data_IF_778664570937
#
_entry.id   IF_778664570937
#
_cell.length_a   1.000
_cell.length_b   1.000
_cell.length_c   1.000
_cell.angle_alpha   90.00
_cell.angle_beta   90.00
_cell.angle_gamma   90.00
#
_symmetry.space_group_name_H-M   'P 1'
#
loop_
_entity.id
_entity.type
_entity.pdbx_description
1 polymer ?
#
# COMPACT_ATOMS: atom_id res chain seq x y z
N UNK A 1 12.27 -48.49 49.95
CA UNK A 1 12.96 -48.15 48.48
C UNK A 1 11.49 -47.75 47.58
N UNK A 2 10.54 -48.87 47.53
CA UNK A 2 9.22 -48.37 46.60
C UNK A 2 8.09 -47.62 47.13
N UNK A 3 8.46 -47.19 48.74
CA UNK A 3 7.33 -46.35 48.72
C UNK A 3 7.82 -44.89 48.68
N UNK A 4 9.11 -44.53 48.79
CA UNK A 4 9.42 -43.14 48.50
C UNK A 4 9.23 -42.58 47.47
N UNK A 5 9.31 -43.42 46.01
CA UNK A 5 9.21 -43.32 44.48
C UNK A 5 7.60 -43.35 44.16
N UNK A 6 6.81 -44.17 45.10
CA UNK A 6 5.70 -43.71 44.76
C UNK A 6 4.95 -41.92 44.84
N UNK A 7 5.31 -41.79 46.19
CA UNK A 7 5.36 -40.78 46.61
C UNK A 7 5.68 -38.92 45.91
N UNK A 8 7.23 -39.33 45.32
CA UNK A 8 7.68 -38.39 44.47
C UNK A 8 6.97 -38.49 43.25
N UNK A 9 6.65 -39.42 42.79
CA UNK A 9 5.92 -39.45 41.29
C UNK A 9 4.76 -38.76 41.08
N UNK A 10 3.97 -39.04 42.16
CA UNK A 10 2.56 -38.50 42.32
C UNK A 10 2.52 -36.93 42.33
N UNK A 11 3.49 -36.45 43.58
CA UNK A 11 3.94 -35.06 43.68
C UNK A 11 4.21 -34.48 42.43
N UNK A 12 4.87 -35.27 41.40
CA UNK A 12 5.50 -34.49 39.98
C UNK A 12 4.26 -34.42 39.50
N UNK A 13 3.37 -35.46 39.15
CA UNK A 13 2.25 -35.63 38.20
C UNK A 13 1.35 -34.21 38.52
N UNK A 14 1.31 -34.01 40.35
CA UNK A 14 0.48 -32.97 40.40
C UNK A 14 0.91 -31.44 40.44
N UNK A 15 2.51 -31.15 40.47
CA UNK A 15 2.78 -30.20 39.67
C UNK A 15 2.82 -29.80 38.29
N UNK A 16 3.05 -30.88 37.91
CA UNK A 16 2.78 -30.77 36.43
C UNK A 16 1.27 -30.63 35.58
N UNK A 17 0.22 -30.78 36.53
CA UNK A 17 -1.02 -30.42 35.95
C UNK A 17 -1.81 -29.17 36.89
N UNK A 18 -0.52 -28.18 37.42
CA UNK A 18 -1.15 -27.13 38.07
C UNK A 18 0.25 -26.02 36.80
N UNK A 19 0.27 -26.18 35.49
CA UNK A 19 0.48 -25.29 34.58
C UNK A 19 -0.39 -24.78 33.98
N UNK A 20 -1.84 -24.66 34.65
CA UNK A 20 -2.79 -23.61 34.33
C UNK A 20 -1.97 -22.55 33.39
N UNK A 21 -2.66 -22.05 32.36
CA UNK A 21 -2.29 -20.56 31.83
C UNK A 21 -2.71 -19.81 32.55
N UNK A 22 -1.51 -19.11 33.25
CA UNK A 22 -1.93 -17.89 34.31
C UNK A 22 -3.03 -16.64 33.15
N UNK A 23 -3.89 -17.31 33.45
CA UNK A 23 -5.16 -16.37 33.34
C UNK A 23 -4.66 -15.09 34.40
N UNK A 24 -4.72 -14.36 34.28
CA UNK A 24 -5.01 -13.24 34.74
C UNK A 24 -6.47 -12.54 35.18
N UNK A 25 -6.57 -12.66 36.23
CA UNK A 25 -8.26 -12.54 36.68
C UNK A 25 -8.82 -11.29 36.47
N UNK A 26 -7.97 -10.42 36.60
CA UNK A 26 -8.06 -9.14 35.78
C UNK A 26 -7.85 -8.52 34.72
N UNK A 27 -7.51 -9.41 33.58
CA UNK A 27 -7.26 -9.39 32.49
C UNK A 27 -7.72 -10.85 31.50
N UNK A 28 -9.18 -10.46 31.39
CA UNK A 28 -9.49 -11.49 30.95
C UNK A 28 -10.44 -10.77 30.05
N UNK A 29 -10.85 -11.40 29.03
CA UNK A 29 -11.92 -11.10 28.14
C UNK A 29 -12.95 -10.87 28.42
N UNK A 30 -13.93 -11.11 29.40
CA UNK A 30 -15.54 -11.12 30.57
C UNK A 30 -14.87 -9.65 30.73
N UNK A 31 -13.99 -9.46 31.37
CA UNK A 31 -13.46 -8.53 32.20
C UNK A 31 -13.29 -7.37 31.41
N UNK A 32 -12.88 -7.12 30.25
CA UNK A 32 -12.80 -6.66 29.50
C UNK A 32 -14.33 -5.84 28.27
N UNK A 33 -15.14 -6.93 27.84
CA UNK A 33 -16.43 -6.82 27.80
C UNK A 33 -17.21 -6.28 28.69
N UNK A 34 -17.48 -6.36 30.20
CA UNK A 34 -17.93 -6.19 31.21
C UNK A 34 -17.49 -4.26 31.30
N UNK A 35 -16.21 -4.06 30.83
CA UNK A 35 -15.81 -2.55 31.05
C UNK A 35 -16.69 -1.53 30.21
N UNK A 36 -17.12 -0.05 30.87
CA UNK A 36 -18.29 0.56 30.21
C UNK A 36 -17.12 1.21 28.69
N UNK A 37 -17.57 1.60 27.38
CA UNK A 37 -16.92 1.87 26.08
C UNK A 37 -15.93 0.87 25.96
N UNK A 38 -15.93 -0.43 25.99
CA UNK A 38 -15.42 -1.31 25.55
C UNK A 38 -14.80 -1.36 24.20
N UNK A 39 -16.01 -0.75 23.20
CA UNK A 39 -15.74 -0.44 21.69
C UNK A 39 -14.79 0.67 21.70
N UNK A 40 -14.76 1.85 22.59
CA UNK A 40 -13.88 2.91 21.77
C UNK A 40 -12.57 2.41 22.32
N UNK A 41 -12.05 1.92 22.99
CA UNK A 41 -10.72 1.21 23.40
C UNK A 41 -10.44 0.28 22.39
N UNK A 42 -11.08 -0.78 21.72
CA UNK A 42 -11.46 -1.28 20.48
C UNK A 42 -10.88 -1.07 19.51
N UNK A 43 -11.85 0.07 19.01
CA UNK A 43 -11.65 1.35 17.82
C UNK A 43 -10.14 2.08 17.92
N UNK A 44 -9.83 1.94 18.94
CA UNK A 44 -8.13 2.64 19.00
C UNK A 44 -7.12 1.90 19.11
N UNK A 45 -7.15 0.33 18.84
CA UNK A 45 -6.75 -0.97 18.79
C UNK A 45 -6.13 -0.91 17.32
N UNK A 46 -7.52 -0.94 16.81
CA UNK A 46 -7.77 -0.90 15.12
C UNK A 46 -7.33 -0.18 14.40
N UNK A 47 -7.38 1.24 14.80
CA UNK A 47 -6.66 2.13 14.34
C UNK A 47 -4.93 1.89 14.32
N UNK A 48 -4.29 1.15 15.55
CA UNK A 48 -3.20 1.00 15.90
C UNK A 48 -2.86 -0.42 14.85
N UNK A 49 -3.85 -1.33 14.66
CA UNK A 49 -3.31 -2.31 13.56
C UNK A 49 -3.36 -2.04 12.20
N UNK A 50 -4.74 -0.87 11.58
CA UNK A 50 -4.71 -0.48 10.41
C UNK A 50 -2.96 0.34 10.24
N UNK A 51 -2.46 1.21 10.98
CA UNK A 51 -1.15 1.59 11.13
C UNK A 51 -0.14 0.31 10.88
N UNK A 52 -0.29 -0.63 11.77
CA UNK A 52 0.86 -1.95 11.32
C UNK A 52 0.74 -2.37 10.00
N UNK A 53 -0.59 -2.67 9.51
CA UNK A 53 -0.63 -3.08 8.20
C UNK A 53 -0.31 -2.19 7.61
N UNK A 54 -0.64 -0.43 6.79
CA UNK A 54 -0.36 -0.36 6.08
C UNK A 54 1.08 0.00 5.96
N UNK A 55 1.96 -0.22 7.35
CA UNK A 55 3.53 -0.45 6.88
C UNK A 55 4.24 -1.59 6.79
N UNK A 56 3.42 -2.33 6.78
CA UNK A 56 4.14 -3.81 5.97
C UNK A 56 3.75 -3.60 4.64
N UNK A 57 2.31 -3.37 4.49
CA UNK A 57 1.97 -3.71 2.59
C UNK A 57 2.58 -2.32 1.92
N UNK A 58 2.94 -1.23 2.64
CA UNK A 58 3.54 0.05 1.96
C UNK A 58 5.32 -1.02 1.71
N UNK A 59 6.00 -0.82 2.57
CA UNK A 59 7.16 -1.55 2.46
C UNK A 59 7.48 -2.61 1.52
N UNK A 60 6.68 -3.53 1.75
CA UNK A 60 7.37 -5.02 0.79
C UNK A 60 6.46 -4.32 -1.00
N UNK A 61 5.31 -4.28 -1.21
CA UNK A 61 4.67 -3.59 -2.02
C UNK A 61 5.51 -2.65 -3.05
N UNK A 62 6.48 -1.39 -2.53
CA UNK A 62 7.52 -0.44 -2.64
C UNK A 62 8.51 -1.72 -3.46
N UNK A 63 9.02 -2.14 -2.55
CA UNK A 63 10.24 -2.68 -3.11
C UNK A 63 10.32 -3.89 -3.98
N UNK A 64 8.91 -4.41 -4.09
CA UNK A 64 8.56 -5.32 -5.06
C UNK A 64 8.05 -4.66 -6.60
N UNK A 65 8.33 -3.19 -6.63
CA UNK A 65 8.06 -2.37 -7.77
C UNK A 65 9.46 -1.96 -8.46
N UNK A 66 8.93 -0.55 -9.48
CA UNK A 66 9.90 0.10 -10.06
C UNK A 66 10.28 1.32 -9.19
N UNK A 67 9.70 1.38 -8.24
CA UNK A 67 9.51 2.84 -7.74
C UNK A 67 10.41 3.20 -6.79
N UNK A 68 11.34 2.37 -5.81
CA UNK A 68 12.70 2.29 -5.30
C UNK A 68 13.63 1.14 -5.68
N UNK A 69 14.89 1.31 -5.51
CA UNK A 69 15.89 0.00 -5.47
C UNK A 69 16.18 0.05 -4.10
N UNK A 70 16.35 -1.49 -3.56
CA UNK A 70 17.15 -1.55 -2.25
C UNK A 70 18.56 -1.12 -2.35
N UNK A 71 18.50 -0.06 -1.83
CA UNK A 71 20.40 1.02 -1.71
C UNK A 71 20.75 0.07 0.21
N UNK A 72 20.13 -0.09 0.96
CA UNK A 72 20.84 -1.04 2.07
C UNK A 72 20.11 -1.93 2.32
N UNK A 73 20.80 -3.46 2.96
CA UNK A 73 20.21 -4.42 3.21
C UNK A 73 19.57 -4.87 3.90
N UNK A 74 18.70 -4.28 4.72
CA UNK A 74 17.84 -4.37 5.79
C UNK A 74 16.50 -4.65 5.19
N UNK A 75 16.35 -4.68 4.38
CA UNK A 75 14.90 -5.12 3.61
C UNK A 75 15.02 -6.80 2.96
N UNK A 76 14.09 -7.12 2.30
CA UNK A 76 14.18 -8.62 1.15
C UNK A 76 14.65 -7.91 0.42
N UNK A 77 15.60 -8.51 0.09
CA UNK A 77 16.57 -8.60 -1.62
C UNK A 77 15.63 -9.58 -3.18
N UNK A 78 14.98 -10.34 -2.23
CA UNK A 78 14.35 -11.21 -3.18
C UNK A 78 13.35 -10.76 -3.79
N UNK A 79 12.15 -10.01 -3.60
CA UNK A 79 11.04 -9.13 -4.10
C UNK A 79 11.62 -8.26 -5.05
N UNK A 80 12.95 -7.50 -4.30
CA UNK A 80 13.75 -6.40 -5.80
C UNK A 80 13.45 -7.01 -7.34
N UNK A 81 13.79 -8.33 -7.39
CA UNK A 81 14.31 -9.02 -8.28
C UNK A 81 13.02 -10.34 -8.98
N UNK A 82 11.71 -9.52 -8.31
CA UNK A 82 10.50 -10.68 -8.55
C UNK A 82 10.67 -11.97 -8.24
N UNK A 83 11.21 -12.33 -7.33
CA UNK A 83 11.52 -13.60 -6.52
C UNK A 83 10.68 -13.53 -4.98
N UNK A 84 9.60 -14.20 -5.30
CA UNK A 84 8.54 -14.16 -4.68
C UNK A 84 8.25 -15.79 -4.48
N UNK A 85 8.65 -16.12 -2.81
CA UNK A 85 8.13 -17.49 -2.83
C UNK A 85 6.90 -17.30 -1.58
N UNK A 86 6.31 -18.79 -1.66
CA UNK A 86 5.07 -18.36 -0.58
C UNK A 86 5.99 -18.71 0.70
N UNK A 87 6.76 -19.36 1.21
CA UNK A 87 7.44 -19.91 2.59
C UNK A 87 8.37 -18.40 2.74
N UNK A 88 8.79 -17.38 1.78
CA UNK A 88 9.01 -16.38 2.38
C UNK A 88 8.35 -15.35 3.34
N UNK A 89 9.30 -15.25 4.52
CA UNK A 89 8.69 -14.31 5.51
C UNK A 89 8.21 -13.10 5.43
N UNK A 90 8.17 -12.17 4.49
CA UNK A 90 7.16 -11.23 4.00
C UNK A 90 6.52 -11.66 3.70
N UNK A 91 5.96 -12.52 2.73
CA UNK A 91 4.54 -13.28 1.76
C UNK A 91 4.08 -13.27 3.39
N UNK A 92 4.73 -14.13 4.30
CA UNK A 92 3.94 -14.57 5.89
C UNK A 92 3.56 -13.13 6.58
N UNK A 93 4.26 -12.51 6.91
CA UNK A 93 3.99 -11.40 7.73
C UNK A 93 3.29 -10.32 6.98
N UNK A 94 3.12 -10.13 5.57
CA UNK A 94 1.71 -9.51 4.91
C UNK A 94 0.46 -9.70 4.91
N UNK A 95 0.10 -11.46 4.71
CA UNK A 95 -0.63 -12.27 4.85
C UNK A 95 -1.35 -11.97 6.23
N UNK A 96 -0.35 -11.72 7.57
CA UNK A 96 -0.65 -11.98 9.00
C UNK A 96 -1.37 -10.58 9.30
N UNK A 97 -0.61 -9.83 8.54
CA UNK A 97 -1.05 -8.22 9.21
C UNK A 97 -2.67 -7.89 8.82
N UNK A 98 -2.56 -8.60 7.47
CA UNK A 98 -4.08 -8.15 6.59
C UNK A 98 -5.25 -9.10 7.89
N UNK A 99 -4.92 -10.54 7.46
CA UNK A 99 -5.49 -11.02 8.24
C UNK A 99 -5.86 -10.95 9.88
N UNK A 100 -5.00 -9.84 10.34
CA UNK A 100 -5.28 -9.44 11.89
C UNK A 100 -5.66 -8.13 12.00
N UNK A 101 -5.85 -7.35 11.06
CA UNK A 101 -6.98 -6.31 10.64
C UNK A 101 -8.40 -6.76 10.38
N UNK A 102 -8.40 -8.07 9.44
CA UNK A 102 -9.98 -8.12 9.10
C UNK A 102 -10.13 -9.23 10.47
N UNK A 103 -9.75 -9.84 11.22
CA UNK A 103 -9.93 -10.43 12.83
C UNK A 103 -10.17 -9.71 13.48
N UNK A 104 -9.72 -8.69 14.18
CA UNK A 104 -10.06 -7.65 15.04
C UNK A 104 -11.03 -7.08 14.46
N UNK A 105 -11.70 -6.63 13.13
CA UNK A 105 -12.58 -6.05 12.74
C UNK A 105 -14.41 -7.15 13.01
N UNK A 106 -14.00 -7.92 12.43
CA UNK A 106 -14.46 -9.48 12.80
C UNK A 106 -15.31 -9.43 13.90
N UNK A 107 -14.14 -9.78 15.03
CA UNK A 107 -14.30 -9.85 15.99
C UNK A 107 -14.89 -8.60 17.21
N UNK A 108 -14.64 -7.45 16.51
CA UNK A 108 -15.36 -5.88 16.97
C UNK A 108 -16.87 -5.87 17.24
N UNK A 109 -16.95 -6.62 15.46
CA UNK A 109 -18.58 -6.42 14.94
C UNK A 109 -19.25 -7.44 15.93
N UNK A 110 -18.93 -8.62 16.04
CA UNK A 110 -19.42 -10.22 16.67
C UNK A 110 -19.06 -10.40 17.87
N UNK A 111 -18.45 -9.59 18.41
CA UNK A 111 -18.11 -9.91 20.13
C UNK A 111 -18.32 -8.60 21.28
N UNK A 112 -17.69 -7.74 20.74
CA UNK A 112 -17.18 -6.61 20.63
C UNK A 112 -18.80 -5.20 21.05
N UNK A 113 -18.94 -4.87 20.14
CA UNK A 113 -19.94 -4.42 19.51
C UNK A 113 -21.43 -4.87 20.25
N UNK A 114 -21.99 -5.80 20.51
CA UNK A 114 -22.92 -6.46 21.23
C UNK A 114 -22.86 -6.52 22.77
N UNK A 115 -21.44 -6.38 22.98
CA UNK A 115 -21.66 -6.49 24.45
C UNK A 115 -21.63 -4.87 24.98
N UNK A 116 -20.79 -3.95 23.97
CA UNK A 116 -20.99 -2.52 24.46
C UNK A 116 -22.06 -1.37 24.00
N UNK A 117 -23.50 -1.46 25.13
CA UNK A 117 -24.77 -0.60 24.58
C UNK A 117 -24.20 0.50 24.62
N UNK A 118 -23.20 1.47 24.93
CA UNK A 118 -22.86 2.91 24.89
C UNK A 118 -22.00 2.84 23.40
N UNK A 119 -21.88 1.63 22.38
CA UNK A 119 -21.20 1.84 20.70
C UNK A 119 -22.04 2.70 20.13
N UNK A 120 -21.31 3.52 19.05
CA UNK A 120 -22.12 4.24 17.98
C UNK A 120 -22.04 3.69 16.65
N UNK A 121 -22.73 4.02 15.83
CA UNK A 121 -22.99 3.84 14.54
C UNK A 121 -21.27 4.19 13.90
N UNK A 122 -21.11 5.24 14.02
CA UNK A 122 -19.25 5.56 13.68
C UNK A 122 -18.75 5.07 13.82
N UNK A 123 -18.63 4.10 15.28
CA UNK A 123 -17.69 3.13 15.55
C UNK A 123 -17.67 1.69 14.70
N UNK A 124 -18.82 1.28 14.26
CA UNK A 124 -19.65 -0.14 13.52
C UNK A 124 -19.04 0.34 12.06
N UNK A 125 -19.47 1.42 11.84
CA UNK A 125 -19.20 1.63 10.64
C UNK A 125 -17.33 2.14 10.40
N UNK A 126 -16.57 2.31 11.33
CA UNK A 126 -15.13 1.88 11.49
C UNK A 126 -14.77 0.61 11.23
N UNK A 127 -15.56 -0.23 11.87
CA UNK A 127 -15.31 -1.58 11.82
C UNK A 127 -15.35 -2.22 10.82
N UNK A 128 -16.49 -1.69 9.90
CA UNK A 128 -16.75 -2.15 8.31
C UNK A 128 -15.91 -1.71 7.66
N UNK A 129 -15.08 -0.18 7.99
CA UNK A 129 -14.01 0.42 7.04
C UNK A 129 -12.67 -0.46 7.04
N UNK A 130 -12.56 -0.87 8.04
CA UNK A 130 -10.96 -1.83 8.46
C UNK A 130 -11.18 -2.93 7.77
N UNK A 131 -12.29 -4.10 7.71
CA UNK A 131 -13.23 -4.88 7.76
C UNK A 131 -12.79 -4.58 5.30
N UNK A 132 -13.35 -3.73 5.07
CA UNK A 132 -13.52 -3.22 3.75
C UNK A 132 -12.30 -3.31 3.44
N UNK A 133 -11.52 -2.54 3.80
CA UNK A 133 -9.78 -2.26 3.20
C UNK A 133 -9.07 -3.48 3.80
N UNK A 134 -9.09 -4.56 4.89
CA UNK A 134 -8.33 -5.52 5.17
C UNK A 134 -8.80 -6.58 3.45
N UNK A 135 -10.18 -6.58 2.96
CA UNK A 135 -10.13 -7.11 1.48
C UNK A 135 -10.13 -6.35 0.76
N UNK A 136 -9.97 -5.34 0.43
CA UNK A 136 -9.65 -4.52 -0.50
C UNK A 136 -7.81 -5.07 -0.81
N UNK A 137 -7.18 -4.90 0.52
CA UNK A 137 -5.66 -5.17 0.23
C UNK A 137 -5.65 -6.42 -0.04
N UNK A 138 -6.21 -7.35 0.35
CA UNK A 138 -6.41 -9.19 -0.19
C UNK A 138 -6.51 -9.16 -1.47
N UNK A 139 -7.35 -8.53 -2.11
CA UNK A 139 -7.88 -8.69 -3.48
C UNK A 139 -7.07 -7.65 -4.24
N UNK A 140 -6.58 -6.77 -3.93
CA UNK A 140 -5.57 -6.18 -4.81
C UNK A 140 -4.25 -6.99 -4.82
N UNK A 141 -3.55 -7.74 -3.48
CA UNK A 141 -2.43 -7.80 -3.43
C UNK A 141 -1.99 -9.81 -3.13
N UNK A 142 -2.98 -10.26 -3.13
CA UNK A 142 -3.14 -12.26 -3.42
C UNK A 142 -3.98 -12.21 -3.97
N UNK A 143 -3.69 -13.82 -4.88
CA UNK A 143 -4.33 -14.40 -5.63
C UNK A 143 -5.73 -15.02 -5.03
N UNK A 144 -5.58 -14.90 -3.59
CA UNK A 144 -6.57 -15.16 -2.91
C UNK A 144 -6.31 -15.13 -1.01
N UNK A 145 -7.51 -15.28 -0.32
CA UNK A 145 -7.13 -15.33 1.20
C UNK A 145 -8.43 -15.97 2.03
N UNK A 146 -7.84 -16.95 2.67
CA UNK A 146 -9.21 -17.13 3.51
C UNK A 146 -9.52 -16.51 4.38
N UNK A 147 -10.98 -16.19 4.93
CA UNK A 147 -11.84 -14.79 5.20
C UNK A 147 -11.62 -15.11 6.87
N UNK A 148 -11.37 -16.51 7.15
CA UNK A 148 -11.86 -17.13 8.63
C UNK A 148 -10.49 -18.35 8.59
N UNK A 149 -10.25 -18.11 10.06
CA UNK A 149 -9.58 -19.60 10.83
C UNK A 149 -9.49 -20.89 10.10
N UNK A 150 -8.60 -21.50 9.10
CA UNK A 150 -9.68 -23.06 8.35
C UNK A 150 -10.09 -22.74 7.49
N UNK A 151 -10.89 -21.64 7.18
CA UNK A 151 -11.70 -21.54 5.85
C UNK A 151 -10.92 -22.15 4.44
N UNK A 152 -12.08 -21.70 3.68
CA UNK A 152 -11.62 -21.67 2.09
C UNK A 152 -10.90 -20.54 2.18
N UNK A 153 -10.07 -20.68 0.61
CA UNK A 153 -9.51 -19.31 0.27
C UNK A 153 -10.25 -19.19 -1.19
N UNK A 154 -10.58 -17.86 -0.36
CA UNK A 154 -11.74 -16.69 -1.64
C UNK A 154 -10.51 -16.15 -2.33
N UNK A 155 -11.45 -16.29 -3.94
CA UNK A 155 -10.28 -15.48 -4.72
C UNK A 155 -10.41 -13.80 -5.05
N UNK A 156 -9.12 -13.47 -5.23
CA UNK A 156 -8.94 -12.34 -5.58
C UNK A 156 -10.02 -11.43 -5.34
N UNK A 157 -11.14 -11.66 -6.76
CA UNK A 157 -12.52 -11.24 -7.09
C UNK A 157 -13.74 -11.29 -6.01
N UNK A 158 -13.83 -12.31 -5.19
CA UNK A 158 -14.57 -12.36 -4.19
C UNK A 158 -13.78 -11.62 -2.92
N UNK A 159 -13.03 -11.32 -2.73
CA UNK A 159 -12.24 -10.68 -1.64
C UNK A 159 -12.65 -9.48 -2.63
N UNK A 160 -12.64 -8.80 -3.11
CA UNK A 160 -13.05 -7.07 -3.45
C UNK A 160 -14.46 -7.03 -3.31
N UNK A 161 -15.54 -8.01 -3.68
CA UNK A 161 -16.92 -8.11 -3.65
C UNK A 161 -17.13 -8.23 -2.15
N UNK A 162 -16.26 -8.76 -1.34
CA UNK A 162 -16.64 -8.83 -0.06
C UNK A 162 -15.98 -7.09 0.61
N UNK A 163 -15.09 -6.08 -0.15
CA UNK A 163 -14.65 -5.09 0.23
C UNK A 163 -15.52 -4.14 0.07
N UNK A 164 -16.56 -4.23 -1.28
CA UNK A 164 -17.43 -3.41 -1.72
C UNK A 164 -18.44 -3.36 -0.56
N UNK A 165 -18.83 -4.83 0.02
CA UNK A 165 -20.20 -5.01 0.77
C UNK A 165 -19.91 -4.61 2.17
N UNK A 166 -18.50 -4.40 2.31
CA UNK A 166 -18.39 -3.93 3.89
C UNK A 166 -18.85 -2.30 3.48
N UNK A 167 -17.68 -1.80 2.73
CA UNK A 167 -17.84 -0.14 2.43
C UNK A 167 -19.55 -0.04 2.49
N UNK A 168 -20.71 -0.68 1.59
CA UNK A 168 -21.99 -0.17 1.82
C UNK A 168 -22.25 -0.36 2.99
N UNK A 169 -22.17 -1.31 4.04
CA UNK A 169 -22.21 -1.21 5.58
C UNK A 169 -21.79 0.02 6.48
N UNK A 170 -20.23 0.42 6.05
CA UNK A 170 -19.68 1.61 6.23
C UNK A 170 -20.97 2.58 6.34
N UNK A 171 -21.08 2.90 5.09
CA UNK A 171 -21.84 4.07 4.34
C UNK A 171 -22.99 4.11 5.15
N UNK A 172 -23.70 3.15 5.22
CA UNK A 172 -25.69 3.08 5.54
C UNK A 172 -25.45 3.45 6.81
N UNK A 173 -24.25 3.52 7.75
CA UNK A 173 -24.00 3.70 9.16
C UNK A 173 -23.36 4.70 9.99
N UNK A 174 -22.33 5.20 8.83
CA UNK A 174 -21.99 6.77 9.07
C UNK A 174 -22.45 7.75 8.06
N UNK A 175 -22.58 8.97 9.13
CA UNK A 175 -23.17 10.34 9.20
C UNK A 175 -22.24 11.44 8.20
N UNK A 176 -21.18 11.34 8.56
CA UNK A 176 -19.99 11.66 8.01
C UNK A 176 -19.89 12.02 6.06
N UNK A 177 -20.30 13.05 5.63
CA UNK A 177 -20.22 13.28 4.18
C UNK A 177 -18.64 12.71 3.51
N UNK A 178 -17.30 13.62 4.75
CA UNK A 178 -16.35 13.41 4.21
C UNK A 178 -15.56 11.59 3.99
N UNK A 179 -16.63 10.86 5.05
CA UNK A 179 -15.86 9.18 4.98
C UNK A 179 -16.72 8.37 4.10
N UNK A 180 -18.08 8.74 3.75
CA UNK A 180 -18.46 8.45 2.64
C UNK A 180 -18.08 8.06 1.50
N UNK A 181 -17.78 9.77 1.32
CA UNK A 181 -16.79 9.81 0.03
C UNK A 181 -15.45 9.11 0.24
N UNK A 182 -15.03 8.62 0.73
CA UNK A 182 -13.68 7.72 0.99
C UNK A 182 -14.30 6.28 0.50
N UNK A 183 -15.17 6.05 1.33
CA UNK A 183 -15.83 4.26 1.05
C UNK A 183 -16.13 4.63 -1.02
N UNK A 184 -16.75 5.78 -0.92
CA UNK A 184 -17.09 5.83 -2.58
C UNK A 184 -15.97 5.45 -3.19
N UNK A 185 -14.88 6.21 -2.90
CA UNK A 185 -13.38 5.95 -3.73
C UNK A 185 -13.13 4.39 -3.52
N UNK A 186 -13.15 3.70 -2.30
CA UNK A 186 -12.14 2.56 -2.13
C UNK A 186 -12.88 1.75 -3.01
N UNK A 187 -14.44 1.86 -2.59
CA UNK A 187 -16.11 1.23 -3.52
C UNK A 187 -15.16 1.12 -5.37
N UNK A 188 -14.84 2.03 -5.55
CA UNK A 188 -14.58 2.86 -7.32
C UNK A 188 -13.63 2.17 -7.90
N UNK A 189 -12.42 2.22 -6.61
CA UNK A 189 -10.84 1.43 -6.71
C UNK A 189 -11.27 0.12 -6.55
N UNK A 190 -12.39 -0.81 -6.11
CA UNK A 190 -12.32 -2.35 -6.34
C UNK A 190 -13.26 -2.68 -7.26
N UNK A 191 -14.00 -1.89 -8.10
CA UNK A 191 -14.69 -1.96 -8.90
C UNK A 191 -13.86 -2.25 -9.97
N UNK A 192 -12.86 -1.07 -10.15
CA UNK A 192 -11.64 -1.03 -10.95
C UNK A 192 -10.95 -1.76 -11.13
N UNK A 193 -10.33 -2.61 -10.02
CA UNK A 193 -9.52 -4.14 -10.23
C UNK A 193 -10.44 -5.18 -10.80
N UNK A 194 -11.86 -5.30 -10.68
CA UNK A 194 -12.85 -6.11 -10.96
C UNK A 194 -13.17 -5.90 -12.38
N UNK A 195 -12.61 -4.98 -13.00
CA UNK A 195 -12.71 -4.44 -14.40
C UNK A 195 -14.07 -3.52 -14.99
N UNK A 196 -15.22 -3.82 -13.66
CA UNK A 196 -16.22 -3.16 -13.75
C UNK A 196 -16.61 -1.37 -14.08
N UNK A 197 -16.05 -1.42 -15.45
CA UNK A 197 -16.02 -0.31 -15.66
C UNK A 197 -17.68 1.04 -15.28
N UNK A 198 -18.75 0.45 -15.75
CA UNK A 198 -19.94 0.86 -15.67
C UNK A 198 -19.72 1.01 -13.66
N UNK A 199 -19.61 0.53 -12.79
CA UNK A 199 -19.86 0.78 -11.46
C UNK A 199 -18.46 1.87 -11.06
N UNK A 200 -17.12 1.40 -11.47
CA UNK A 200 -15.98 2.07 -11.05
C UNK A 200 -16.52 3.61 -11.48
N UNK A 201 -16.78 3.99 -13.04
CA UNK A 201 -17.28 5.00 -13.40
C UNK A 201 -18.10 5.90 -12.61
N UNK A 202 -19.30 5.20 -12.84
CA UNK A 202 -20.36 6.19 -11.79
C UNK A 202 -20.00 6.53 -9.99
N UNK A 203 -19.24 5.62 -9.45
CA UNK A 203 -18.72 5.96 -8.24
C UNK A 203 -17.75 7.28 -8.26
N UNK A 204 -16.51 6.97 -8.92
CA UNK A 204 -15.26 8.13 -9.55
C UNK A 204 -16.09 9.24 -10.10
N UNK A 205 -17.02 9.63 -10.88
CA UNK A 205 -17.72 10.82 -11.24
C UNK A 205 -18.85 11.06 -9.80
N UNK A 206 -18.78 10.94 -9.18
CA UNK A 206 -19.45 11.51 -7.67
C UNK A 206 -18.45 12.40 -6.98
N UNK A 207 -17.02 11.96 -7.17
CA UNK A 207 -16.33 12.31 -6.53
C UNK A 207 -15.49 13.76 -7.37
N UNK A 208 -15.26 13.82 -8.52
CA UNK A 208 -14.50 14.93 -9.13
C UNK A 208 -15.26 16.12 -8.73
N UNK A 209 -14.28 17.38 -8.52
CA UNK A 209 -14.12 18.80 -7.73
C UNK A 209 -14.54 18.14 -6.00
N UNK A 210 -14.84 17.52 -5.42
CA UNK A 210 -14.73 16.71 -4.38
C UNK A 210 -13.26 16.97 -3.74
N UNK A 211 -13.43 17.26 -2.36
CA UNK A 211 -12.08 16.67 -1.71
C UNK A 211 -12.71 15.87 -1.06
N UNK A 212 -11.32 14.76 -1.26
CA UNK A 212 -11.45 13.15 -0.40
C UNK A 212 -9.57 13.12 -0.48
N UNK A 213 -9.37 13.10 0.70
CA UNK A 213 -8.24 12.68 1.35
C UNK A 213 -8.70 11.44 3.29
N UNK A 214 -8.18 10.81 2.73
CA UNK A 214 -8.00 9.74 4.03
C UNK A 214 -6.48 9.28 4.58
N UNK A 215 -5.90 9.34 5.37
CA UNK A 215 -4.73 8.92 5.45
C UNK A 215 -4.41 7.98 7.23
N UNK A 216 -3.37 7.09 7.00
CA UNK A 216 -2.94 6.45 8.30
C UNK A 216 -2.59 7.22 8.67
N UNK A 217 -2.52 7.57 10.03
CA UNK A 217 -1.88 8.21 11.46
C UNK A 217 -1.05 7.25 11.96
N UNK A 218 0.60 7.57 12.65
CA UNK A 218 1.68 6.75 12.98
C UNK A 218 1.65 7.08 14.40
N UNK A 219 1.93 6.42 15.47
CA UNK A 219 2.31 6.85 16.84
C UNK A 219 3.79 6.63 16.98
N UNK A 220 4.98 7.08 16.60
CA UNK A 220 6.26 6.48 16.83
C UNK A 220 6.50 6.66 18.51
N UNK A 221 6.12 7.39 19.46
CA UNK A 221 6.52 7.24 20.60
C UNK A 221 5.82 5.87 21.33
N UNK A 222 5.02 5.32 20.56
CA UNK A 222 4.37 4.29 21.08
C UNK A 222 4.77 2.82 20.29
N UNK A 223 5.88 3.14 19.30
CA UNK A 223 6.20 1.98 18.67
C UNK A 223 5.50 1.53 17.57
N UNK A 224 5.05 2.09 17.22
CA UNK A 224 4.07 2.16 15.52
C UNK A 224 5.00 3.96 14.68
N UNK A 225 6.06 3.10 14.38
CA UNK A 225 6.64 4.18 13.49
C UNK A 225 6.08 4.38 11.90
N UNK A 226 5.81 5.04 11.17
CA UNK A 226 5.96 5.07 9.48
C UNK A 226 7.06 4.51 9.03
N UNK A 227 7.24 2.97 8.32
CA UNK A 227 8.78 2.59 8.05
C UNK A 227 9.02 2.88 6.86
N UNK A 228 8.15 3.35 6.13
CA UNK A 228 9.00 4.49 4.48
C UNK A 228 9.28 5.61 4.90
N UNK A 229 8.82 6.52 6.19
CA UNK A 229 9.92 7.09 6.47
C UNK A 229 11.24 7.05 6.64
N UNK A 230 11.31 6.02 7.89
CA UNK A 230 12.59 5.36 7.94
C UNK A 230 13.23 4.85 6.93
N UNK A 231 13.06 4.41 6.35
CA UNK A 231 13.41 3.62 4.51
C UNK A 231 14.10 4.57 4.35
N UNK A 232 13.47 6.26 3.83
CA UNK A 232 13.90 6.86 2.71
C UNK A 232 14.09 8.23 3.24
N UNK A 233 13.88 9.15 4.34
CA UNK A 233 14.31 9.57 4.86
C UNK A 233 15.25 9.67 6.54
N UNK A 234 14.66 9.27 7.77
CA UNK A 234 15.22 9.20 9.28
C UNK A 234 16.62 8.12 8.85
N UNK A 235 16.65 7.22 8.33
CA UNK A 235 17.86 6.11 8.65
C UNK A 235 18.74 6.39 7.53
N UNK A 236 20.32 6.70 8.23
CA UNK A 236 21.61 6.99 7.08
C UNK A 236 22.32 5.28 7.28
N UNK A 237 22.82 5.00 6.15
CA UNK A 237 22.28 5.49 4.82
C UNK A 237 21.03 5.41 4.81
N UNK A 238 20.26 6.14 3.70
CA UNK A 238 19.03 5.67 3.41
C UNK A 238 19.12 4.25 2.58
N UNK A 239 18.05 3.55 3.32
CA UNK A 239 17.64 1.98 3.09
C UNK A 239 17.21 2.06 1.78
N UNK A 240 16.30 3.03 1.12
CA UNK A 240 16.01 2.51 -0.12
C UNK A 240 16.03 4.18 -0.52
N UNK A 241 16.56 3.85 -2.14
CA UNK A 241 16.05 5.12 -3.26
C UNK A 241 15.61 4.86 -4.55
N UNK A 242 14.86 6.02 -4.20
CA UNK A 242 13.83 6.40 -5.81
C UNK A 242 14.63 5.80 -7.42
N UNK A 243 14.01 5.26 -7.87
CA UNK A 243 14.50 5.48 -8.99
C UNK A 243 14.38 6.78 -9.64
N UNK A 244 15.67 7.21 -10.45
CA UNK A 244 16.05 8.38 -10.67
C UNK A 244 15.17 9.49 -11.39
N UNK A 245 14.19 9.03 -11.67
CA UNK A 245 12.90 9.38 -12.50
C UNK A 245 11.83 9.92 -11.58
N UNK A 246 12.03 9.24 -10.21
CA UNK A 246 10.84 9.71 -9.32
C UNK A 246 11.64 10.52 -8.03
N UNK A 247 12.89 10.93 -7.95
CA UNK A 247 13.99 11.42 -7.44
C UNK A 247 13.26 12.77 -6.77
N UNK A 248 12.60 13.55 -7.62
CA UNK A 248 11.93 14.60 -7.47
C UNK A 248 11.02 15.11 -6.50
N UNK A 249 9.78 13.44 -6.00
CA UNK A 249 9.32 13.42 -5.07
C UNK A 249 9.81 12.68 -3.96
N UNK A 250 10.75 12.30 -3.86
CA UNK A 250 11.85 11.53 -2.21
C UNK A 250 12.32 12.69 -1.94
N UNK A 251 12.00 13.17 -0.20
CA UNK A 251 11.09 12.09 0.43
C UNK A 251 9.46 12.72 0.35
N UNK A 252 9.09 11.84 0.13
CA UNK A 252 7.29 11.41 0.43
C UNK A 252 7.35 12.22 2.16
N UNK A 253 7.90 11.52 3.16
CA UNK A 253 7.60 11.41 4.26
C UNK A 253 9.26 12.03 4.45
N UNK A 254 8.79 12.48 5.87
CA UNK A 254 10.16 13.56 6.22
C UNK A 254 9.82 13.62 7.75
N UNK A 255 11.04 13.76 8.68
CA UNK A 255 11.30 14.59 10.44
C UNK A 255 11.40 15.77 10.34
N UNK A 256 10.94 16.61 11.29
CA UNK A 256 11.41 17.96 11.66
C UNK A 256 12.01 17.40 13.36
N UNK A 257 12.92 17.53 13.48
CA UNK A 257 13.49 17.18 14.52
C UNK A 257 13.90 15.75 15.16
N UNK A 258 12.55 15.29 16.15
CA UNK A 258 12.84 13.88 16.45
C UNK A 258 11.72 13.04 15.97
N UNK A 259 12.35 12.18 14.75
CA UNK A 259 11.64 10.85 14.32
C UNK A 259 10.50 10.48 15.15
N UNK A 260 10.90 9.86 16.36
CA UNK A 260 9.25 9.32 17.27
C UNK A 260 8.13 10.54 17.24
N UNK A 261 8.40 11.84 16.92
CA UNK A 261 7.13 12.32 17.38
C UNK A 261 7.09 13.21 16.57
N UNK A 262 7.67 13.15 14.94
CA UNK A 262 6.74 13.59 13.73
C UNK A 262 7.04 11.98 12.75
N UNK A 263 6.09 12.01 13.13
CA UNK A 263 5.71 10.94 11.65
C UNK A 263 4.31 11.20 10.38
N UNK A 264 5.08 11.35 9.43
CA UNK A 264 3.93 11.70 8.38
C UNK A 264 2.61 10.79 7.95
N UNK A 265 1.32 10.98 8.02
CA UNK A 265 0.38 9.82 7.60
C UNK A 265 0.65 9.46 6.29
N UNK A 266 0.06 7.83 5.55
CA UNK A 266 0.16 7.83 4.72
C UNK A 266 -1.12 7.47 4.28
N UNK A 267 -1.42 8.15 3.02
CA UNK A 267 -2.58 8.46 2.32
C UNK A 267 -3.01 7.34 1.59
N UNK A 268 -4.03 6.51 1.73
CA UNK A 268 -4.95 4.87 1.54
C UNK A 268 -5.75 5.62 0.68
N UNK A 269 -6.38 6.64 0.49
CA UNK A 269 -7.50 7.20 -0.22
C UNK A 269 -7.67 8.65 -0.71
N UNK A 270 -7.13 9.07 -2.01
CA UNK A 270 -7.35 10.33 -2.46
C UNK A 270 -7.94 10.71 -3.60
N UNK A 271 -8.72 11.62 -4.04
CA UNK A 271 -9.21 11.96 -5.00
C UNK A 271 -8.72 11.84 -6.20
N UNK A 272 -7.33 11.95 -6.65
CA UNK A 272 -6.79 11.92 -7.49
C UNK A 272 -6.89 10.48 -8.36
N UNK A 273 -7.34 9.79 -7.48
CA UNK A 273 -7.98 8.17 -8.15
C UNK A 273 -8.81 8.33 -8.98
N UNK A 274 -9.63 8.89 -8.70
CA UNK A 274 -11.10 9.16 -9.44
C UNK A 274 -10.79 9.58 -10.40
N UNK A 275 -10.05 10.75 -10.87
CA UNK A 275 -9.72 10.83 -12.44
C UNK A 275 -8.95 10.33 -13.36
N UNK A 276 -7.84 9.33 -11.92
CA UNK A 276 -7.24 8.05 -13.34
C UNK A 276 -8.22 6.84 -13.67
N UNK A 277 -9.14 6.74 -13.00
CA UNK A 277 -10.38 5.81 -13.29
C UNK A 277 -11.15 6.36 -14.16
N UNK A 278 -11.14 7.39 -14.25
CA UNK A 278 -12.38 8.18 -15.01
C UNK A 278 -11.32 8.14 -16.57
N UNK A 279 -9.98 8.66 -16.36
CA UNK A 279 -9.41 8.74 -17.78
C UNK A 279 -8.84 7.24 -18.58
N UNK A 280 -8.89 6.63 -17.79
CA UNK A 280 -8.59 5.31 -18.14
C UNK A 280 -9.67 4.66 -19.15
N UNK A 281 -11.13 4.58 -18.46
CA UNK A 281 -12.33 4.41 -18.91
C UNK A 281 -12.91 4.87 -20.49
N UNK A 282 -12.06 6.49 -20.07
CA UNK A 282 -12.64 7.06 -21.03
C UNK A 282 -11.08 6.60 -22.56
N UNK A 283 -10.42 6.16 -22.06
CA UNK A 283 -9.23 5.52 -23.08
C UNK A 283 -9.99 4.41 -23.51
N UNK A 284 -10.39 3.25 -22.86
CA UNK A 284 -10.52 2.15 -23.30
C UNK A 284 -11.93 1.99 -24.05
N UNK A 285 -12.32 3.88 -23.82
CA UNK A 285 -13.98 3.73 -24.67
C UNK A 285 -13.66 4.53 -26.36
N UNK A 286 -12.45 4.84 -26.22
CA UNK A 286 -11.64 6.09 -27.53
C UNK A 286 -11.82 7.04 -27.20
N UNK A 287 -12.30 7.23 -26.24
CA UNK A 287 -12.43 9.11 -26.28
C UNK A 287 -11.46 9.73 -25.43
N UNK A 288 -10.47 10.20 -26.04
CA UNK A 288 -8.85 10.84 -25.71
C UNK A 288 -9.55 12.06 -25.54
N UNK A 289 -10.72 12.78 -25.74
CA UNK A 289 -10.87 14.44 -25.25
C UNK A 289 -11.32 14.49 -24.36
N UNK A 290 -12.02 13.55 -23.47
CA UNK A 290 -12.64 13.18 -22.21
C UNK A 290 -11.55 13.27 -21.56
N UNK A 291 -10.51 11.78 -21.52
CA UNK A 291 -9.15 11.54 -20.91
C UNK A 291 -8.70 12.61 -21.08
N UNK A 292 -8.25 13.16 -22.12
CA UNK A 292 -7.32 14.63 -21.32
C UNK A 292 -8.11 15.55 -20.77
N UNK A 293 -9.16 16.16 -20.53
CA UNK A 293 -9.59 17.06 -19.62
C UNK A 293 -9.47 16.17 -18.09
N UNK A 294 -10.37 14.76 -18.03
CA UNK A 294 -9.86 14.43 -16.44
C UNK A 294 -8.29 14.57 -16.06
N UNK A 295 -7.31 14.54 -16.84
CA UNK A 295 -5.97 14.53 -16.79
C UNK A 295 -5.34 16.18 -16.43
N UNK A 296 -6.04 16.91 -17.31
CA UNK A 296 -5.96 18.33 -16.79
C UNK A 296 -6.85 19.04 -15.66
N UNK A 297 -7.51 18.49 -15.20
CA UNK A 297 -8.23 18.37 -14.06
C UNK A 297 -7.53 17.82 -13.01
N UNK A 298 -6.78 16.71 -12.94
CA UNK A 298 -6.14 15.68 -12.25
C UNK A 298 -4.76 16.83 -11.38
N UNK A 299 -4.00 17.51 -12.67
CA UNK A 299 -2.72 18.10 -12.41
C UNK A 299 -2.98 19.76 -11.90
N UNK A 300 -4.90 20.10 -11.55
CA UNK A 300 -4.89 21.52 -10.79
C UNK A 300 -5.62 20.72 -9.41
N UNK A 301 -6.03 19.42 -9.37
CA UNK A 301 -6.35 19.00 -7.87
C UNK A 301 -4.26 18.75 -7.68
N UNK A 302 -3.55 17.92 -8.06
CA UNK A 302 -2.30 18.16 -7.84
C UNK A 302 -1.67 19.13 -7.23
N UNK A 303 -1.77 20.40 -8.12
CA UNK A 303 -1.50 21.82 -7.97
C UNK A 303 -1.65 22.44 -6.24
N UNK A 304 -3.09 22.19 -6.10
CA UNK A 304 -3.41 22.57 -4.99
C UNK A 304 -2.88 21.82 -3.54
N UNK A 305 -1.93 20.60 -3.79
CA UNK A 305 -1.89 20.04 -2.53
C UNK A 305 -0.53 20.75 -1.79
N UNK A 306 -0.30 20.66 -0.35
CA UNK A 306 0.51 21.70 0.02
C UNK A 306 2.02 20.69 -0.19
N UNK A 307 2.73 21.68 -0.20
CA UNK A 307 4.42 21.37 -0.27
C UNK A 307 5.03 21.81 0.15
N UNK A 308 5.78 21.30 1.25
CA UNK A 308 6.77 21.44 2.45
C UNK A 308 8.02 21.39 1.84
N UNK A 309 8.97 22.55 2.07
CA UNK A 309 10.30 22.89 1.90
C UNK A 309 11.43 22.62 2.72
N UNK A 310 12.24 21.29 3.14
CA UNK A 310 12.68 21.10 3.64
C UNK A 310 14.43 20.53 3.54
N UNK A 311 15.35 20.31 4.47
CA UNK A 311 16.75 20.44 4.45
C UNK A 311 16.67 18.38 4.32
N UNK A 312 17.25 18.30 2.89
CA UNK A 312 17.47 17.10 2.76
C UNK A 312 18.93 16.94 2.58
N UNK A 313 20.09 17.94 2.81
CA UNK A 313 21.14 17.98 2.46
C UNK A 313 22.34 16.58 3.19
N UNK A 314 21.70 16.27 4.25
CA UNK A 314 22.19 14.80 4.92
C UNK A 314 21.63 13.69 3.64
N UNK A 315 21.32 13.16 3.47
CA UNK A 315 20.90 12.03 2.54
C UNK A 315 22.44 11.65 1.92
N UNK A 316 21.97 10.22 1.71
CA UNK A 316 23.01 9.67 1.28
C UNK A 316 22.57 7.88 0.66
N UNK A 317 21.71 8.65 -0.62
CA UNK A 317 21.01 6.87 -1.50
C UNK A 317 22.44 6.55 -2.58
N UNK A 318 23.53 7.36 -2.48
CA UNK A 318 25.08 6.78 -3.15
C UNK A 318 26.30 6.14 -1.95
N UNK A 319 25.65 5.80 -0.33
CA UNK A 319 26.48 5.58 0.47
C UNK A 319 25.77 3.57 0.63
N UNK A 320 25.34 3.24 -0.39
CA UNK A 320 24.89 1.86 -0.38
C UNK A 320 25.41 1.19 -1.36
N UNK A 321 24.48 -0.18 -1.96
CA UNK A 321 24.60 -0.79 -2.98
C UNK A 321 24.88 -0.14 -4.23
N UNK A 322 24.15 1.07 -4.37
CA UNK A 322 24.65 1.90 -5.54
C UNK A 322 25.88 3.07 -5.44
N UNK A 323 26.73 3.09 -5.95
CA UNK A 323 27.69 4.43 -5.25
C UNK A 323 27.72 5.20 -5.98
N UNK A 324 26.90 5.41 -7.39
CA UNK A 324 26.87 6.02 -8.67
C UNK A 324 25.54 7.09 -8.59
N UNK A 325 24.70 6.81 -7.48
CA UNK A 325 23.85 7.81 -7.50
C UNK A 325 24.00 9.42 -7.66
N UNK A 326 23.26 9.68 -8.02
CA UNK A 326 23.70 11.08 -8.11
C UNK A 326 23.50 12.18 -7.02
N UNK A 327 24.33 12.71 -6.35
CA UNK A 327 24.13 13.77 -5.66
C UNK A 327 23.68 15.44 -5.73
N UNK A 328 23.51 15.84 -7.32
CA UNK A 328 23.25 16.89 -7.76
C UNK A 328 22.44 16.77 -8.83
N UNK A 329 21.98 17.37 -9.55
CA UNK A 329 20.86 17.51 -10.60
C UNK A 329 21.75 17.29 -11.86
N UNK A 330 21.17 16.12 -12.69
CA UNK A 330 21.46 16.03 -13.26
C UNK A 330 20.37 15.09 -14.60
N UNK A 331 20.48 15.80 -16.08
CA UNK A 331 18.90 14.79 -16.58
C UNK A 331 19.27 13.27 -16.71
N UNK A 332 17.70 12.67 -16.92
CA UNK A 332 17.10 11.68 -16.92
C UNK A 332 16.51 11.37 -18.14
N UNK A 333 16.64 10.18 -19.03
CA UNK A 333 16.22 9.70 -20.41
C UNK A 333 15.81 8.46 -19.64
N UNK A 334 14.25 7.96 -20.11
CA UNK A 334 13.24 6.91 -19.57
C UNK A 334 13.70 5.73 -20.52
N UNK A 335 14.48 5.89 -21.99
CA UNK A 335 14.99 4.98 -22.63
C UNK A 335 16.45 5.16 -23.25
N UNK A 336 17.10 3.73 -23.82
CA UNK A 336 18.23 4.63 -24.51
C UNK A 336 18.21 5.44 -25.43
N UNK A 337 17.15 5.65 -26.55
CA UNK A 337 16.58 6.15 -27.44
C UNK A 337 15.87 7.60 -27.61
N UNK A 338 15.22 7.86 -25.75
CA UNK A 338 14.96 8.98 -25.51
C UNK A 338 15.43 10.21 -25.07
N UNK A 339 14.85 11.34 -25.00
CA UNK A 339 15.61 13.03 -24.62
C UNK A 339 15.95 12.93 -23.20
N UNK A 340 16.75 13.66 -23.35
CA UNK A 340 16.79 13.64 -21.84
C UNK A 340 16.06 14.87 -21.21
N UNK A 341 15.93 15.03 -20.10
CA UNK A 341 15.24 15.55 -19.44
C UNK A 341 15.42 16.03 -17.57
N UNK A 342 15.34 17.37 -17.77
CA UNK A 342 16.03 18.03 -16.12
C UNK A 342 14.93 17.92 -15.18
N UNK A 343 15.10 18.17 -14.15
CA UNK A 343 14.13 18.21 -13.28
C UNK A 343 13.91 16.78 -12.35
N UNK A 344 14.46 15.89 -13.05
CA UNK A 344 13.88 14.61 -12.23
C UNK A 344 14.74 14.54 -11.05
N UNK A 345 15.78 14.88 -11.08
CA UNK A 345 17.09 14.53 -9.89
C UNK A 345 17.41 15.93 -9.64
N UNK A 346 17.23 16.01 -7.84
CA UNK A 346 17.12 17.55 -7.02
C UNK A 346 18.79 17.58 -6.73
N UNK A 347 19.08 18.49 -6.60
CA UNK A 347 20.78 19.36 -6.07
C UNK A 347 20.43 18.72 -4.41
N UNK A 348 20.75 18.39 -3.86
CA UNK A 348 19.88 18.30 -2.25
C UNK A 348 20.71 19.03 -1.13
N UNK A 349 22.19 19.64 -2.24
CA UNK A 349 23.17 20.39 -1.58
C UNK A 349 22.85 21.74 -1.48
N UNK A 350 22.29 22.28 -2.82
CA UNK A 350 21.84 23.71 -2.60
C UNK A 350 20.74 24.45 -2.23
N UNK A 351 20.17 23.49 -0.46
CA UNK A 351 19.71 24.18 0.03
C UNK A 351 18.20 23.31 0.25
N UNK A 352 17.01 23.87 0.50
CA UNK A 352 15.42 23.25 0.88
C UNK A 352 15.04 22.76 -0.39
N UNK A 353 14.48 21.25 -0.47
CA UNK A 353 14.18 20.41 -1.34
C UNK A 353 12.31 20.92 -1.26
N UNK A 354 11.79 20.56 -2.27
CA UNK A 354 10.32 20.40 -2.19
C UNK A 354 9.93 18.82 -1.74
N UNK A 355 8.82 18.72 -0.95
CA UNK A 355 8.76 17.09 -0.27
C UNK A 355 6.81 17.15 -0.21
N UNK A 356 6.40 16.52 -1.00
CA UNK A 356 5.32 16.23 -2.11
C UNK A 356 3.99 15.42 -1.04
N UNK A 357 3.75 15.85 -0.21
CA UNK A 357 3.50 14.70 1.40
C UNK A 357 2.23 13.92 0.88
N UNK A 358 1.03 14.45 -0.43
CA UNK A 358 0.53 13.74 -0.83
C UNK A 358 0.21 13.10 -2.16
N UNK A 359 0.75 14.26 -2.82
CA UNK A 359 0.46 13.96 -4.87
C UNK A 359 1.78 14.88 -4.85
N UNK A 360 2.39 14.53 -6.37
CA UNK A 360 3.44 15.32 -6.88
C UNK A 360 3.85 15.03 -8.66
N UNK A 361 3.77 15.35 -9.09
CA UNK A 361 4.27 14.63 -10.73
C UNK A 361 4.87 16.18 -11.67
N UNK A 362 6.02 15.97 -12.02
CA UNK A 362 6.49 15.88 -13.41
C UNK A 362 5.96 16.16 -14.15
N UNK A 363 4.80 15.72 -14.60
CA UNK A 363 4.04 15.63 -15.89
C UNK A 363 3.32 16.72 -15.62
N UNK A 364 3.24 17.84 -16.97
CA UNK A 364 2.86 19.20 -17.46
C UNK A 364 1.74 19.10 -17.94
N UNK A 365 0.48 20.34 -18.40
CA UNK A 365 -0.64 20.30 -19.10
C UNK A 365 0.21 20.65 -20.49
N UNK A 366 1.19 20.67 -21.10
CA UNK A 366 2.00 20.68 -22.03
C UNK A 366 1.77 19.43 -22.63
N UNK A 367 2.73 18.35 -21.91
CA UNK A 367 2.84 17.08 -22.38
C UNK A 367 1.03 16.13 -22.52
N UNK A 368 0.13 16.52 -21.87
CA UNK A 368 -1.06 16.30 -21.95
C UNK A 368 -1.86 16.71 -23.36
N UNK A 369 -1.35 17.96 -23.74
CA UNK A 369 -2.17 18.75 -25.09
C UNK A 369 -1.17 17.98 -26.07
N UNK A 370 -0.04 17.74 -25.99
CA UNK A 370 0.65 17.48 -26.71
C UNK A 370 0.52 15.87 -27.19
N UNK A 371 -0.36 15.07 -26.47
CA UNK A 371 -0.26 13.80 -26.68
C UNK A 371 -1.38 13.31 -27.40
N UNK A 372 -1.55 13.17 -28.34
CA UNK A 372 -2.90 13.19 -29.48
C UNK A 372 -3.12 11.65 -29.72
N UNK A 373 -2.33 10.35 -29.03
CA UNK A 373 -2.72 9.04 -28.99
C UNK A 373 -3.22 8.65 -28.38
N UNK A 374 -3.82 7.41 -28.36
CA UNK A 374 -4.24 6.66 -27.28
C UNK A 374 -3.26 6.40 -25.89
N UNK A 375 -2.15 5.32 -27.28
CA UNK A 375 -0.88 5.03 -26.47
C UNK A 375 -0.14 6.41 -25.61
N UNK A 376 0.04 7.80 -25.93
CA UNK A 376 0.42 8.56 -25.55
C UNK A 376 -0.41 9.14 -23.91
N UNK A 377 -1.76 9.28 -24.49
CA UNK A 377 -2.62 9.24 -22.85
C UNK A 377 -2.53 8.38 -21.66
N UNK A 378 -2.70 6.74 -22.38
CA UNK A 378 -2.43 6.08 -21.48
C UNK A 378 -1.22 6.04 -20.80
N UNK A 379 0.37 6.48 -21.20
CA UNK A 379 1.42 6.02 -21.06
C UNK A 379 1.45 7.16 -19.48
N UNK A 380 0.79 8.54 -20.09
CA UNK A 380 0.78 9.52 -19.24
C UNK A 380 0.05 9.55 -18.01
N UNK A 381 -1.03 8.87 -18.22
CA UNK A 381 -2.01 8.21 -17.08
C UNK A 381 -1.45 7.23 -16.21
N UNK A 382 -0.68 6.24 -17.13
CA UNK A 382 0.00 4.99 -15.85
C UNK A 382 1.24 6.25 -14.85
N UNK A 383 2.50 7.18 -15.61
CA UNK A 383 2.55 7.56 -15.20
C UNK A 383 2.51 8.48 -14.20
N UNK A 384 1.27 8.92 -14.16
CA UNK A 384 0.59 9.66 -12.81
C UNK A 384 0.42 9.24 -12.57
N UNK A 385 -0.12 7.95 -12.27
CA UNK A 385 -0.45 6.75 -11.24
C UNK A 385 1.06 6.56 -10.70
N UNK A 386 1.68 6.51 -11.07
CA UNK A 386 3.09 5.85 -10.34
C UNK A 386 3.90 7.21 -9.49
N UNK A 387 4.22 8.34 -10.16
CA UNK A 387 4.03 9.57 -9.71
C UNK A 387 3.32 10.01 -8.61
N UNK A 388 2.16 9.94 -8.55
CA UNK A 388 0.98 10.26 -7.29
C UNK A 388 1.25 9.38 -6.33
N UNK A 389 1.18 8.10 -6.80
CA UNK A 389 1.27 7.21 -5.54
C UNK A 389 2.37 6.67 -5.35
N UNK A 390 3.13 7.11 -5.46
CA UNK A 390 4.90 6.73 -5.16
C UNK A 390 4.57 7.15 -3.07
N UNK A 391 5.21 5.30 -2.59
CA UNK A 391 5.54 4.92 -1.35
C UNK A 391 4.09 4.94 -0.92
N UNK A 392 2.98 4.86 -1.39
CA UNK A 392 1.81 4.41 -1.11
C UNK A 392 1.38 2.95 -1.14
N UNK A 393 2.31 1.96 -1.63
CA UNK A 393 2.01 0.74 -1.88
C UNK A 393 0.81 0.42 -3.28
N UNK A 394 1.06 1.09 -3.63
CA UNK A 394 -0.13 1.27 -5.36
C UNK A 394 0.66 0.37 -6.01
N UNK A 395 1.43 0.61 -6.81
CA UNK A 395 2.64 0.36 -7.88
C UNK A 395 2.18 -1.06 -8.23
N UNK A 396 2.93 -1.96 -7.46
CA UNK A 396 2.50 -3.27 -7.31
C UNK A 396 0.91 -3.92 -8.15
N UNK A 397 0.35 -3.35 -7.89
CA UNK A 397 -0.86 -3.49 -8.36
C UNK A 397 -1.12 -3.31 -9.60
N UNK A 398 -0.42 -1.98 -10.02
CA UNK A 398 -0.49 -1.54 -11.09
C UNK A 398 0.22 -2.27 -12.35
N UNK A 399 1.50 -3.23 -11.45
CA UNK A 399 2.44 -3.94 -12.83
C UNK A 399 1.34 -5.63 -12.89
N UNK A 400 0.28 -5.47 -11.82
CA UNK A 400 -0.71 -6.98 -11.76
C UNK A 400 0.14 -8.10 -11.13
N UNK A 401 0.94 -7.81 -10.57
CA UNK A 401 1.94 -9.03 -9.59
C UNK A 401 0.72 -9.17 -8.41
N UNK A 402 0.33 -10.75 -7.85
CA UNK A 402 -0.33 -11.06 -6.59
C UNK A 402 0.72 -11.57 -5.87
N UNK A 403 1.03 -12.00 -4.89
CA UNK A 403 1.21 -12.88 -3.95
C UNK A 403 0.57 -13.95 -3.39
N UNK A 404 1.70 -14.90 -3.24
CA UNK A 404 0.92 -16.14 -2.68
C UNK A 404 0.17 -16.58 -1.09
N UNK A 405 -0.31 -17.19 -1.12
CA UNK A 405 -0.72 -17.90 0.04
C UNK A 405 0.41 -18.39 0.90
N UNK A 406 0.60 -18.01 2.44
CA UNK A 406 1.74 -18.01 3.13
C UNK A 406 1.96 -19.55 3.30
N UNK A 407 3.21 -20.45 3.42
CA UNK A 407 3.60 -21.63 3.78
C UNK A 407 2.96 -21.90 5.26
N UNK A 408 3.09 -20.88 5.58
CA UNK A 408 2.41 -20.81 7.76
C UNK A 408 1.02 -21.31 7.70
N UNK A 409 0.08 -20.82 6.72
CA UNK A 409 -0.98 -20.82 6.53
C UNK A 409 -1.48 -22.15 5.41
N UNK A 410 -0.61 -22.15 4.64
CA UNK A 410 -0.62 -23.74 4.16
C UNK A 410 -0.57 -24.97 4.92
N UNK A 411 0.27 -24.55 5.51
CA UNK A 411 0.79 -26.27 6.44
C UNK A 411 -0.16 -26.27 7.63
N UNK A 412 -1.27 -25.21 8.31
CA UNK A 412 -2.07 -25.03 8.88
C UNK A 412 -3.95 -25.42 8.38
N UNK A 413 -3.56 -25.09 7.72
CA UNK A 413 -5.12 -24.71 6.97
C UNK A 413 -5.27 -25.84 5.42
N UNK A 414 -5.96 -26.72 6.06
CA UNK A 414 -5.94 -27.94 5.03
C UNK A 414 -7.00 -27.80 3.49
N UNK A 415 -7.42 -26.69 3.70
CA UNK A 415 -8.39 -25.98 2.75
C UNK A 415 -7.60 -24.58 2.08
N UNK A 416 -5.98 -24.96 1.92
CA UNK A 416 -5.31 -24.41 0.42
C UNK A 416 -5.44 -24.88 -0.25
N UNK A 417 -5.19 -24.69 -1.13
CA UNK A 417 -4.81 -25.28 -2.91
C UNK A 417 -3.55 -25.11 -3.14
N UNK A 418 -3.20 -26.01 -3.97
CA UNK A 418 -1.77 -26.04 -4.59
C UNK A 418 -1.93 -24.72 -5.60
N UNK A 419 -2.72 -24.34 -6.11
CA UNK A 419 -2.80 -22.80 -7.42
C UNK A 419 -2.42 -21.55 -6.16
N UNK A 420 -3.03 -22.24 -4.80
CA UNK A 420 -3.31 -20.65 -4.33
C UNK A 420 -1.39 -20.28 -3.43
N UNK A 421 -0.60 -21.39 -3.45
CA UNK A 421 0.50 -20.75 -3.13
C UNK A 421 2.16 -20.77 -4.17
N UNK A 422 1.36 -20.36 -5.18
CA UNK A 422 1.85 -19.94 -6.67
C UNK A 422 1.59 -18.48 -6.75
N UNK A 423 2.65 -17.65 -6.72
CA UNK A 423 2.63 -15.78 -7.43
C UNK A 423 2.52 -15.85 -8.32
N UNK A 424 1.50 -14.91 -8.96
CA UNK A 424 1.52 -14.07 -10.17
C UNK A 424 2.49 -12.93 -10.48
N UNK A 425 2.93 -13.63 -11.22
CA UNK A 425 3.73 -12.29 -12.32
C UNK A 425 3.52 -12.28 -13.44
N UNK A 426 3.15 -11.07 -14.22
CA UNK A 426 2.98 -11.06 -15.65
C UNK A 426 4.54 -11.26 -16.31
N UNK A 427 4.02 -11.92 -17.30
CA UNK A 427 5.58 -12.57 -17.98
C UNK A 427 6.16 -11.50 -18.70
N UNK A 428 5.65 -10.10 -18.96
CA UNK A 428 6.43 -8.68 -19.61
C UNK A 428 7.36 -8.59 -19.00
N UNK A 429 7.14 -8.69 -17.53
CA UNK A 429 8.28 -8.05 -16.41
C UNK A 429 9.58 -8.31 -16.15
N UNK A 430 10.54 -7.39 -16.31
CA UNK A 430 11.90 -7.71 -16.71
C UNK A 430 12.73 -8.18 -14.75
N UNK A 431 12.48 -9.35 -14.36
CA UNK A 431 12.66 -9.94 -13.31
C UNK A 431 13.71 -9.21 -12.72
N UNK A 432 14.73 -9.03 -12.67
CA UNK A 432 16.08 -8.52 -12.38
C UNK A 432 16.64 -6.77 -12.27
N UNK A 433 15.56 -6.11 -13.18
CA UNK A 433 16.06 -4.68 -13.69
C UNK A 433 14.98 -4.06 -14.16
N UNK A 434 13.87 -4.20 -13.21
CA UNK A 434 12.93 -3.38 -13.29
C UNK A 434 13.06 -1.73 -12.60
N UNK A 435 13.94 -1.54 -11.52
CA UNK A 435 14.52 -0.38 -11.11
C UNK A 435 15.94 -0.22 -11.47
N UNK A 436 16.39 -0.41 -12.14
CA UNK A 436 17.70 -0.44 -12.88
C UNK A 436 17.82 0.88 -13.61
N UNK A 437 19.49 1.43 -13.78
CA UNK A 437 19.71 2.76 -14.26
C UNK A 437 20.94 2.87 -14.65
N UNK A 438 21.73 3.35 -15.59
CA UNK A 438 23.01 3.70 -16.05
C UNK A 438 22.94 4.55 -15.70
N UNK A 439 24.45 4.98 -15.11
CA UNK A 439 24.80 6.69 -15.02
C UNK A 439 25.86 6.74 -15.62
N UNK A 440 25.88 7.69 -16.63
CA UNK A 440 27.75 8.05 -17.87
C UNK A 440 28.18 8.97 -16.96
N UNK A 441 29.49 8.81 -17.86
CA UNK A 441 30.96 9.83 -17.14
C UNK A 441 30.53 11.41 -16.37
N UNK A 442 29.63 11.77 -17.18
CA UNK A 442 29.18 12.86 -17.14
C UNK A 442 28.06 13.09 -16.24
N UNK A 443 27.65 12.32 -15.63
CA UNK A 443 26.37 11.92 -14.67
C UNK A 443 25.39 11.42 -14.84
N UNK A 444 25.21 12.25 -16.45
CA UNK A 444 23.28 11.96 -16.90
C UNK A 444 23.17 10.29 -16.49
N UNK A 445 21.59 9.72 -16.84
CA UNK A 445 20.99 8.92 -16.30
C UNK A 445 20.22 8.40 -17.40
N UNK A 446 19.70 6.78 -17.96
CA UNK A 446 19.64 6.48 -18.58
C UNK A 446 18.82 5.21 -17.47
N UNK A 447 17.22 5.37 -17.67
CA UNK A 447 16.74 4.07 -16.98
C UNK A 447 16.32 2.79 -17.91
N UNK A 448 16.99 1.56 -17.24
CA UNK A 448 16.91 0.68 -18.16
C UNK A 448 15.30 0.26 -18.54
N UNK A 449 14.50 -0.01 -17.58
CA UNK A 449 13.15 -0.18 -18.28
C UNK A 449 12.16 1.07 -17.62
N UNK A 450 11.10 1.32 -18.95
CA UNK A 450 10.07 1.74 -18.84
C UNK A 450 9.16 1.25 -18.42
N UNK A 451 8.55 0.64 -17.09
CA UNK A 451 7.42 -0.06 -16.77
C UNK A 451 6.91 0.44 -17.13
N UNK A 452 5.91 1.82 -17.30
CA UNK A 452 4.73 2.70 -18.24
C UNK A 452 4.86 1.97 -19.51
N UNK A 453 5.57 2.38 -19.98
CA UNK A 453 5.69 1.68 -21.45
C UNK A 453 5.43 0.41 -21.86
N UNK A 454 6.41 -0.64 -20.85
CA UNK A 454 5.76 -2.03 -20.92
C UNK A 454 4.22 -2.53 -20.63
N UNK A 455 3.50 -1.76 -19.21
CA UNK A 455 2.39 -1.91 -19.31
C UNK A 455 1.35 -1.24 -20.57
N UNK A 456 1.66 -0.31 -20.88
CA UNK A 456 0.65 0.32 -22.31
C UNK A 456 1.12 -0.87 -23.57
N UNK A 457 2.33 -1.84 -23.57
CA UNK A 457 2.24 -2.92 -24.80
C UNK A 457 1.55 -3.74 -24.53
N UNK A 458 1.18 -3.73 -23.11
CA UNK A 458 0.24 -5.26 -22.61
C UNK A 458 -0.93 -4.82 -21.97
N UNK A 459 -1.39 -3.72 -22.51
CA UNK A 459 -2.76 -3.38 -22.20
C UNK A 459 -4.04 -4.00 -22.19
N UNK A 460 -3.72 -4.97 -22.95
CA UNK A 460 -4.98 -6.05 -23.09
C UNK A 460 -5.17 -7.40 -22.06
N UNK A 461 -3.93 -7.25 -21.38
CA UNK A 461 -3.96 -7.98 -20.23
C UNK A 461 -4.60 -6.94 -19.03
N UNK A 462 -6.33 -7.85 -19.03
CA UNK A 462 -7.19 -7.13 -17.65
C UNK A 462 -6.28 -7.30 -16.40
N UNK A 463 -5.54 -7.88 -15.77
CA UNK A 463 -4.73 -7.95 -14.77
C UNK A 463 -3.88 -6.74 -14.48
N UNK A 464 -3.42 -5.97 -15.17
CA UNK A 464 -2.32 -4.39 -15.52
C UNK A 464 -3.01 -3.06 -15.93
N UNK A 465 -4.25 -3.72 -16.82
CA UNK A 465 -5.14 -2.63 -17.58
C UNK A 465 -6.53 -2.64 -17.40
N UNK A 466 -7.47 -2.32 -16.28
CA UNK A 466 -8.78 -3.62 -16.02
C UNK A 466 -9.36 -3.23 -16.96
N UNK A 467 -9.49 -1.66 -18.05
CA UNK A 467 -10.09 -1.27 -18.61
C UNK A 467 -9.81 -1.36 -20.18
N UNK A 468 -8.87 -2.39 -20.40
CA UNK A 468 -8.78 -2.44 -22.24
C UNK A 468 -8.92 -3.98 -22.38
#
# INVERSE_FOLDING_TARGET
>A
MYSYIRNSVLATVVMLLLIGCVENPNVTEEVYLENPNAMRSWVVGLRRQLAVTTNTVNINTVITSDNYYNNYTQYTKIFDRLQIDYFDTDVNNLQADIQELRAMAIYGLDVVLPADMAATSEQEAYLYFCLGYANLLGGELFIGLPQNNYGEVESWEQLLENAITAFDSAMALNTSAQMNRVYTLLQARAYYYLGDRENAVQLASQLIGQDVLYSVEFDGQNGVSNEMQNATFDALPNRLAPLPRLDFLDPKYYSVGTPATDQKPVAIAKVEEAYLILAEANLGNGNLAAAQSNLLQLLQVVENRLVAMIDDSGETRNGGDRVDYPLQEVPVRFTEEGEYQDGYVLNRQQGAIPAYTVSGTNVTPADINSANTLEDLLYLTYRLRQEIFISEGRRLSDLGIKFPVSEIEQLNNPNVPEEYIITQIPSFLPAETMDDFNVADDGSITIIEDLNRLIIQNRTLQEVVPFF
#
